data_IF_359760105561
#
_entry.id   IF_359760105561
#
_cell.length_a   1.000
_cell.length_b   1.000
_cell.length_c   1.000
_cell.angle_alpha   90.00
_cell.angle_beta   90.00
_cell.angle_gamma   90.00
#
_symmetry.space_group_name_H-M   'P 1'
#
loop_
_entity.id
_entity.type
_entity.pdbx_description
1 polymer ?
#
# COMPACT_ATOMS: atom_id res chain seq x y z
N UNK A 1 5.89 -36.93 -34.70
CA UNK A 1 4.80 -36.18 -35.43
C UNK A 1 5.05 -35.46 -36.28
N UNK A 2 6.45 -35.02 -36.69
CA UNK A 2 6.88 -34.25 -37.55
C UNK A 2 6.36 -33.09 -37.45
N UNK A 3 5.47 -32.26 -36.51
CA UNK A 3 4.74 -31.01 -35.81
C UNK A 3 5.33 -30.72 -34.12
N UNK A 4 4.88 -29.55 -33.61
CA UNK A 4 4.31 -29.64 -32.72
C UNK A 4 2.99 -30.30 -32.35
N UNK A 5 3.45 -30.95 -30.65
CA UNK A 5 1.66 -31.64 -30.74
C UNK A 5 0.69 -30.66 -29.49
N UNK A 6 -0.03 -31.03 -29.63
CA UNK A 6 -1.25 -29.84 -29.47
C UNK A 6 -1.65 -30.10 -27.82
N UNK A 7 -1.92 -29.27 -26.91
CA UNK A 7 -2.06 -29.33 -25.88
C UNK A 7 -2.41 -30.98 -25.08
N UNK A 8 -4.06 -30.91 -26.33
CA UNK A 8 -4.41 -33.05 -25.60
C UNK A 8 -3.84 -33.68 -25.91
N UNK A 9 -2.92 -33.33 -27.27
CA UNK A 9 -1.94 -34.60 -27.22
C UNK A 9 -1.09 -35.30 -26.73
N UNK A 10 -0.40 -33.94 -25.85
CA UNK A 10 0.56 -33.94 -24.49
C UNK A 10 -0.34 -33.93 -23.17
N UNK A 11 -1.22 -33.81 -23.04
CA UNK A 11 -1.99 -34.21 -22.21
C UNK A 11 -2.59 -35.86 -22.06
N UNK A 12 -2.47 -36.64 -22.93
CA UNK A 12 -2.75 -37.90 -23.21
C UNK A 12 -0.92 -38.72 -23.28
N UNK A 13 -0.23 -38.10 -23.55
CA UNK A 13 0.73 -38.75 -23.63
C UNK A 13 1.40 -38.93 -22.07
N UNK A 14 1.41 -37.41 -21.00
CA UNK A 14 1.98 -37.15 -19.93
C UNK A 14 0.81 -37.43 -18.84
N UNK A 15 0.19 -38.23 -19.37
CA UNK A 15 -1.29 -38.67 -17.73
C UNK A 15 -1.41 -37.13 -17.17
N UNK A 16 -1.70 -36.13 -18.05
CA UNK A 16 -2.51 -34.91 -17.47
C UNK A 16 -3.58 -34.19 -17.69
N UNK A 17 -4.17 -33.64 -17.28
CA UNK A 17 -5.42 -32.67 -18.08
C UNK A 17 -4.93 -31.26 -19.13
N UNK A 18 -5.03 -31.36 -19.98
CA UNK A 18 -4.55 -30.30 -21.02
C UNK A 18 -4.81 -29.04 -20.52
N UNK A 19 -5.68 -28.16 -19.44
CA UNK A 19 -5.08 -27.12 -18.80
C UNK A 19 -3.24 -27.46 -17.84
N UNK A 20 -4.03 -28.01 -17.35
CA UNK A 20 -2.36 -28.61 -16.79
C UNK A 20 -0.76 -27.98 -17.53
N UNK A 21 -1.14 -28.78 -18.78
CA UNK A 21 -0.10 -28.63 -19.96
C UNK A 21 0.30 -27.24 -20.26
N UNK A 22 -1.12 -26.61 -20.64
CA UNK A 22 -1.17 -25.40 -21.01
C UNK A 22 -0.44 -24.33 -19.82
N UNK A 23 -0.69 -24.66 -18.46
CA UNK A 23 -0.02 -23.93 -17.38
C UNK A 23 1.08 -23.91 -17.10
N UNK A 24 1.57 -25.52 -17.82
CA UNK A 24 3.48 -25.78 -17.12
C UNK A 24 4.28 -25.24 -18.84
N UNK A 25 3.36 -25.11 -19.62
CA UNK A 25 4.22 -24.42 -20.95
C UNK A 25 4.36 -23.39 -20.71
N UNK A 26 3.48 -22.11 -19.85
CA UNK A 26 3.74 -20.62 -19.67
C UNK A 26 5.45 -21.03 -18.98
N UNK A 27 5.69 -21.49 -18.12
CA UNK A 27 7.04 -21.60 -17.34
C UNK A 27 8.24 -22.26 -18.19
N UNK A 28 7.92 -23.04 -19.43
CA UNK A 28 9.21 -22.58 -20.10
C UNK A 28 9.29 -21.81 -20.83
N UNK A 29 9.22 -20.95 -20.86
CA UNK A 29 9.54 -19.59 -22.08
C UNK A 29 10.65 -18.85 -21.37
N UNK A 30 11.60 -19.15 -22.05
CA UNK A 30 13.00 -18.27 -21.50
C UNK A 30 12.79 -16.52 -21.58
N UNK A 31 13.72 -16.46 -20.50
CA UNK A 31 13.17 -14.76 -20.09
C UNK A 31 14.46 -14.34 -21.51
N UNK A 32 13.13 -13.23 -21.76
CA UNK A 32 14.12 -12.02 -23.20
C UNK A 32 15.00 -11.38 -22.46
N UNK A 33 16.10 -10.75 -23.00
CA UNK A 33 16.85 -10.01 -22.48
C UNK A 33 16.39 -8.10 -22.44
N UNK A 34 16.45 -7.47 -21.44
CA UNK A 34 16.24 -6.28 -21.20
C UNK A 34 16.68 -5.89 -22.51
N UNK A 35 18.16 -5.90 -22.76
CA UNK A 35 18.80 -4.78 -23.60
C UNK A 35 18.71 -5.12 -25.17
N UNK A 36 17.35 -6.65 -25.17
CA UNK A 36 17.11 -6.64 -26.63
C UNK A 36 16.97 -5.48 -27.21
N UNK A 37 17.14 -5.04 -28.51
CA UNK A 37 16.58 -3.51 -29.26
C UNK A 37 14.92 -3.94 -29.65
N UNK A 38 14.53 -2.41 -29.65
CA UNK A 38 12.84 -2.79 -30.31
C UNK A 38 13.38 -1.75 -31.57
N UNK A 39 12.22 -2.40 -32.38
CA UNK A 39 12.67 -1.94 -34.01
C UNK A 39 13.99 -1.87 -34.59
N UNK A 40 14.01 -1.46 -35.93
CA UNK A 40 15.26 -1.05 -36.72
C UNK A 40 16.33 -0.35 -36.66
N UNK A 41 15.61 0.77 -36.00
CA UNK A 41 17.18 1.70 -35.39
C UNK A 41 18.10 1.28 -34.07
N UNK A 42 17.38 0.60 -34.07
CA UNK A 42 18.63 0.03 -32.57
C UNK A 42 18.47 1.13 -31.11
N UNK A 43 17.78 2.03 -31.16
CA UNK A 43 17.55 3.41 -30.52
C UNK A 43 16.78 3.00 -29.24
N UNK A 44 16.19 2.03 -29.10
CA UNK A 44 15.08 1.50 -27.86
C UNK A 44 15.45 0.26 -27.80
N UNK A 45 15.70 -0.22 -26.05
CA UNK A 45 15.70 -1.21 -25.83
C UNK A 45 13.99 -1.68 -24.68
N UNK A 46 14.28 -3.03 -24.74
CA UNK A 46 13.01 -3.64 -23.98
C UNK A 46 12.85 -3.10 -22.84
N UNK A 47 14.00 -3.18 -22.41
CA UNK A 47 14.19 -1.99 -20.50
C UNK A 47 13.50 -0.52 -20.07
N UNK A 48 13.79 -0.06 -21.52
CA UNK A 48 12.73 1.20 -21.55
C UNK A 48 11.65 1.34 -21.21
N UNK A 49 10.90 0.20 -21.85
CA UNK A 49 9.53 0.10 -21.74
C UNK A 49 8.87 0.20 -19.85
N UNK A 50 10.13 -0.48 -19.13
CA UNK A 50 9.72 -1.06 -17.81
C UNK A 50 9.04 0.33 -16.98
N UNK A 51 8.61 0.35 -17.01
CA UNK A 51 7.98 1.60 -15.56
C UNK A 51 8.51 1.45 -13.98
N UNK A 52 9.54 2.76 -13.58
CA UNK A 52 9.83 2.53 -12.04
C UNK A 52 8.74 2.82 -11.75
N UNK A 53 8.25 1.79 -10.96
CA UNK A 53 7.37 2.10 -9.57
C UNK A 53 7.88 2.29 -8.57
N UNK A 54 9.29 2.59 -8.52
CA UNK A 54 9.57 3.33 -7.04
C UNK A 54 9.74 4.71 -7.26
N UNK A 55 9.76 5.58 -8.30
CA UNK A 55 10.06 6.72 -8.69
C UNK A 55 9.31 7.32 -7.98
N UNK A 56 9.55 8.26 -7.24
CA UNK A 56 8.94 9.13 -6.29
C UNK A 56 8.54 10.09 -7.15
N UNK A 57 7.35 10.63 -7.44
CA UNK A 57 7.16 11.86 -8.11
C UNK A 57 7.26 13.22 -6.93
N UNK A 58 8.00 14.10 -6.96
CA UNK A 58 8.45 15.13 -6.08
C UNK A 58 7.42 15.79 -5.91
N UNK A 59 6.28 15.82 -6.70
CA UNK A 59 4.99 16.81 -5.97
C UNK A 59 4.21 15.84 -4.95
N UNK A 60 4.06 14.61 -5.06
CA UNK A 60 3.50 13.50 -4.19
C UNK A 60 4.33 13.63 -3.25
N UNK A 61 5.00 13.51 -2.74
CA UNK A 61 6.65 13.72 -1.91
C UNK A 61 6.12 15.15 -1.02
N UNK A 62 6.08 16.08 -1.83
CA UNK A 62 5.94 17.32 -0.88
C UNK A 62 4.30 17.30 -0.40
N UNK A 63 3.34 16.82 -1.34
CA UNK A 63 2.02 16.79 -0.73
C UNK A 63 1.84 15.79 1.02
N UNK A 64 2.69 14.78 0.65
CA UNK A 64 2.68 13.82 2.02
C UNK A 64 3.38 14.65 2.91
N UNK A 65 4.45 15.52 2.71
CA UNK A 65 5.30 16.27 4.05
C UNK A 65 4.21 17.43 4.62
N UNK A 66 3.46 18.04 3.43
CA UNK A 66 2.62 18.49 3.98
C UNK A 66 1.18 18.45 4.34
N UNK A 67 0.76 17.64 3.93
CA UNK A 67 -0.42 16.33 4.73
C UNK A 67 0.16 16.10 6.59
N UNK A 68 1.19 15.69 6.74
CA UNK A 68 1.91 14.93 8.27
C UNK A 68 1.80 16.30 8.66
N UNK A 69 2.44 17.63 7.87
CA UNK A 69 2.36 19.05 8.83
C UNK A 69 0.82 19.58 9.14
N UNK A 70 -0.15 19.69 8.17
CA UNK A 70 -1.45 19.53 8.80
C UNK A 70 -1.92 18.63 9.58
N UNK A 71 -1.53 17.33 9.80
CA UNK A 71 -1.89 16.08 10.58
C UNK A 71 -1.66 17.03 12.13
N UNK A 72 -0.13 17.33 12.03
CA UNK A 72 0.25 17.65 13.26
C UNK A 72 -0.44 19.22 14.00
N UNK A 73 -0.77 19.86 13.18
CA UNK A 73 -1.01 20.97 13.25
C UNK A 73 -3.23 20.92 13.83
N UNK A 74 -3.29 19.72 13.80
CA UNK A 74 -4.68 19.16 13.82
C UNK A 74 -4.80 19.04 14.78
N UNK A 75 -3.81 18.25 15.57
CA UNK A 75 -3.61 17.31 16.67
C UNK A 75 -3.03 18.13 17.73
N UNK A 76 -2.41 19.21 17.58
CA UNK A 76 -1.91 20.09 18.72
C UNK A 76 -3.03 20.98 19.49
N UNK A 77 -4.56 20.77 18.46
CA UNK A 77 -5.64 21.51 19.00
C UNK A 77 -6.28 20.52 19.81
N UNK A 78 -5.90 19.81 19.96
CA UNK A 78 -6.27 18.48 21.10
C UNK A 78 -5.89 18.53 22.58
N UNK A 79 -6.31 18.23 23.16
CA UNK A 79 -5.22 18.03 25.00
C UNK A 79 -4.42 17.45 24.64
N UNK A 80 -3.47 17.11 25.16
CA UNK A 80 -1.84 16.46 25.03
C UNK A 80 -2.54 14.92 25.66
N UNK A 81 -3.87 14.63 26.29
CA UNK A 81 -4.15 13.17 26.84
C UNK A 81 -4.60 12.63 25.53
N UNK A 82 -5.59 13.33 24.57
CA UNK A 82 -6.50 13.05 23.61
C UNK A 82 -5.46 12.99 22.12
N UNK A 83 -4.88 13.75 21.88
CA UNK A 83 -3.98 13.73 21.02
C UNK A 83 -2.71 12.43 21.46
N UNK A 84 -2.26 12.23 22.27
CA UNK A 84 -1.26 11.06 22.62
C UNK A 84 -2.45 9.17 22.05
N UNK A 85 -3.44 9.64 23.14
CA UNK A 85 -4.38 8.24 22.56
C UNK A 85 -5.15 8.26 21.44
N UNK A 86 -4.35 9.13 20.16
CA UNK A 86 -5.11 9.08 18.75
C UNK A 86 -3.98 8.45 18.46
N UNK A 87 -2.58 9.23 18.40
CA UNK A 87 -0.64 9.18 18.22
C UNK A 87 -0.87 7.36 18.43
N UNK A 88 -0.52 7.12 19.70
CA UNK A 88 -0.89 5.42 19.78
C UNK A 88 -1.38 4.39 19.31
N UNK A 89 -2.56 4.81 19.02
CA UNK A 89 -4.05 4.03 18.38
C UNK A 89 -3.97 3.78 16.64
N UNK A 90 -3.18 4.98 16.21
CA UNK A 90 -2.99 4.92 14.82
C UNK A 90 -1.55 4.83 14.45
N UNK A 91 -0.68 4.58 15.55
CA UNK A 91 0.42 4.72 15.47
C UNK A 91 1.60 5.71 14.34
N UNK A 92 0.89 7.04 14.66
CA UNK A 92 1.73 8.08 14.16
C UNK A 92 2.91 8.44 14.59
N UNK A 93 2.91 8.22 15.93
CA UNK A 93 4.78 8.05 15.96
C UNK A 93 5.89 7.03 15.64
N UNK A 94 5.39 6.34 16.60
CA UNK A 94 6.39 4.76 16.14
C UNK A 94 5.98 3.91 14.49
N UNK A 95 5.05 4.60 14.14
CA UNK A 95 4.36 3.32 12.52
C UNK A 95 3.56 1.90 13.39
N UNK A 96 3.61 1.83 14.66
CA UNK A 96 2.92 1.00 15.21
C UNK A 96 1.69 1.23 16.23
N UNK A 97 0.32 0.98 15.33
CA UNK A 97 -0.87 0.93 16.13
C UNK A 97 -1.08 0.05 17.27
N UNK A 98 -1.42 0.93 18.72
CA UNK A 98 -1.41 0.13 19.73
C UNK A 98 -3.34 -0.61 19.79
N UNK A 99 -3.10 -1.34 20.72
CA UNK A 99 -4.58 -1.53 21.02
C UNK A 99 -5.24 -0.82 22.44
N UNK A 100 -6.18 -0.88 22.50
CA UNK A 100 -7.09 0.09 23.49
C UNK A 100 -6.20 -0.39 25.03
N UNK A 101 -6.09 -2.26 24.83
CA UNK A 101 -5.42 -2.68 25.94
C UNK A 101 -4.50 -1.83 26.77
N UNK A 102 -3.74 -1.60 25.57
CA UNK A 102 -2.10 -1.33 25.81
C UNK A 102 -1.64 0.07 26.10
N UNK A 103 -2.87 0.85 25.41
CA UNK A 103 -3.01 1.99 25.70
C UNK A 103 -3.36 2.43 27.38
N UNK A 104 -4.51 1.00 27.44
CA UNK A 104 -5.35 1.72 29.00
C UNK A 104 -4.20 1.29 29.74
N UNK A 105 -3.08 0.61 29.62
CA UNK A 105 -1.64 0.18 30.46
C UNK A 105 -0.83 1.80 30.81
N UNK A 106 -0.62 2.18 29.43
CA UNK A 106 0.67 3.31 29.60
C UNK A 106 -0.48 4.72 30.31
N UNK A 107 -1.76 4.46 30.13
CA UNK A 107 -2.30 5.85 30.49
C UNK A 107 -2.75 5.59 32.35
N UNK A 108 -2.97 4.72 32.86
CA UNK A 108 -3.28 3.91 33.65
C UNK A 108 -4.88 3.78 34.09
N UNK A 109 -5.50 3.59 33.29
CA UNK A 109 -7.01 3.59 32.90
C UNK A 109 -7.55 2.12 32.13
N UNK A 110 -9.06 1.90 32.31
CA UNK A 110 -9.53 1.36 31.71
C UNK A 110 -9.85 1.08 30.27
N UNK A 111 -9.65 -0.07 29.50
CA UNK A 111 -9.98 0.18 27.92
C UNK A 111 -11.10 0.87 27.71
N UNK A 112 -12.31 0.43 28.41
CA UNK A 112 -13.08 1.85 28.45
C UNK A 112 -13.30 2.92 28.62
N UNK A 113 -12.32 3.06 29.38
CA UNK A 113 -11.84 5.03 29.49
C UNK A 113 -11.22 5.46 28.41
N UNK A 114 -10.37 4.34 27.44
CA UNK A 114 -9.28 5.01 26.04
C UNK A 114 -10.60 4.88 25.49
N UNK A 115 -11.07 3.83 24.86
CA UNK A 115 -12.56 4.13 23.71
C UNK A 115 -13.70 5.13 23.87
N UNK A 116 -13.89 5.76 25.10
CA UNK A 116 -14.71 7.00 25.29
C UNK A 116 -13.58 7.91 25.08
N UNK A 117 -12.67 7.95 25.52
CA UNK A 117 -11.69 8.95 24.90
C UNK A 117 -11.37 8.99 23.44
N UNK A 118 -10.86 7.88 22.64
CA UNK A 118 -10.94 8.05 21.52
C UNK A 118 -12.24 8.70 20.73
N UNK A 119 -13.47 7.77 20.81
CA UNK A 119 -15.06 8.35 20.27
C UNK A 119 -15.12 9.95 20.54
N UNK A 120 -14.86 10.33 21.69
CA UNK A 120 -15.13 11.85 21.65
C UNK A 120 -13.63 12.22 21.27
N UNK A 121 -13.23 12.09 20.88
CA UNK A 121 -11.43 12.46 20.17
C UNK A 121 -12.07 12.89 18.76
N UNK A 122 -12.34 11.92 17.80
CA UNK A 122 -12.61 11.34 16.55
C UNK A 122 -14.25 12.38 16.24
N UNK A 123 -14.74 12.64 17.17
CA UNK A 123 -16.16 13.28 17.08
C UNK A 123 -15.61 14.53 17.24
N UNK A 124 -14.74 14.85 17.99
CA UNK A 124 -13.49 16.36 17.89
C UNK A 124 -13.32 16.58 16.44
N UNK A 125 -12.56 15.82 15.66
CA UNK A 125 -11.84 15.61 14.99
C UNK A 125 -12.72 15.88 13.76
N UNK A 126 -13.60 15.67 13.57
CA UNK A 126 -14.27 15.15 12.52
C UNK A 126 -15.39 16.68 12.06
N UNK A 127 -15.16 17.46 13.25
CA UNK A 127 -15.78 18.56 13.42
C UNK A 127 -14.99 19.68 11.85
N UNK A 128 -16.15 20.53 11.01
CA UNK A 128 -15.30 21.54 10.02
C UNK A 128 -14.37 22.22 10.01
N UNK A 129 -14.00 22.74 11.13
CA UNK A 129 -13.20 23.81 11.89
C UNK A 129 -11.96 22.92 11.53
N UNK A 130 -11.67 21.62 11.44
CA UNK A 130 -10.68 20.85 12.09
C UNK A 130 -10.68 19.98 10.37
N UNK A 131 -11.86 19.04 10.07
CA UNK A 131 -12.10 18.23 8.82
C UNK A 131 -11.53 19.01 7.66
N UNK A 132 -11.66 19.91 8.02
CA UNK A 132 -11.84 21.11 6.26
C UNK A 132 -10.15 20.73 5.81
N UNK A 133 -9.28 21.34 6.38
CA UNK A 133 -7.55 21.44 6.42
C UNK A 133 -7.40 20.19 5.78
N UNK A 134 -7.70 19.10 6.14
CA UNK A 134 -7.26 17.79 5.84
C UNK A 134 -8.35 17.18 4.68
N UNK A 135 -9.26 17.86 4.25
CA UNK A 135 -10.29 17.17 3.02
C UNK A 135 -9.48 17.08 1.87
N UNK A 136 -8.68 18.32 1.54
CA UNK A 136 -7.85 18.74 0.05
C UNK A 136 -6.88 17.19 -0.02
N UNK A 137 -6.53 15.95 0.89
CA UNK A 137 -5.69 15.46 0.57
C UNK A 137 -6.60 13.84 0.64
N UNK A 138 -7.88 13.75 0.60
CA UNK A 138 -8.70 12.64 0.67
C UNK A 138 -9.42 12.50 -1.15
N UNK A 139 -9.27 12.95 -1.98
CA UNK A 139 -9.50 13.17 -3.35
C UNK A 139 -8.32 12.86 -3.83
#
# INVERSE_FOLDING_TARGET
LGREPTPEELAEDLDMTPEKVIEVQKYGREPISLHTPLGEDGDSEFGDLIEDSEAVVPAEAVSFTLLQEQLHQVLDTLSEREAGVVSMRFGLGDGQPKTLDEIGKVYGVTRERIRQIESKTMSKLRHPSRSQVLRDYLD
#
